data_IF_556602072071
#
_entry.id   IF_556602072071
#
_cell.length_a   1.000
_cell.length_b   1.000
_cell.length_c   1.000
_cell.angle_alpha   90.00
_cell.angle_beta   90.00
_cell.angle_gamma   90.00
#
_symmetry.space_group_name_H-M   'P 1'
#
loop_
_entity.id
_entity.type
_entity.pdbx_description
1 polymer ?
#
# COMPACT_ATOMS: atom_id res chain seq x y z
N UNK A 1 -1.98 -5.56 -2.41
CA UNK A 1 -2.68 -7.05 -2.71
C UNK A 1 -1.22 -7.63 -3.30
N UNK A 2 -1.40 -7.89 -4.46
CA UNK A 2 -0.43 -8.50 -5.39
C UNK A 2 0.93 -8.56 -4.57
N UNK A 3 1.92 -7.47 -4.49
CA UNK A 3 3.27 -7.06 -4.24
C UNK A 3 2.88 -7.74 -2.67
N UNK A 4 2.01 -7.82 -1.79
CA UNK A 4 1.67 -7.98 -0.14
C UNK A 4 1.81 -9.82 -0.41
N UNK A 5 0.87 -10.15 -1.16
CA UNK A 5 0.81 -11.48 -0.85
C UNK A 5 1.97 -12.41 -1.89
N UNK A 6 2.74 -11.64 -2.82
CA UNK A 6 3.94 -12.53 -3.35
C UNK A 6 5.20 -11.95 -2.30
N UNK A 7 5.37 -10.94 -1.57
CA UNK A 7 6.91 -10.21 -0.81
C UNK A 7 6.19 -10.08 0.47
N UNK A 8 5.55 -10.35 1.09
CA UNK A 8 5.09 -9.83 2.30
C UNK A 8 5.14 -8.98 3.01
N UNK A 9 4.70 -8.34 4.21
CA UNK A 9 4.49 -6.98 4.82
C UNK A 9 6.46 -6.37 4.53
N UNK A 10 6.89 -6.20 4.44
CA UNK A 10 8.32 -6.31 3.83
C UNK A 10 8.45 -5.19 2.48
N UNK A 11 7.73 -6.28 1.66
CA UNK A 11 7.94 -5.97 -0.05
C UNK A 11 6.79 -5.14 -0.37
N UNK A 12 5.88 -5.26 0.40
CA UNK A 12 5.00 -3.93 0.64
C UNK A 12 5.88 -2.43 0.62
N UNK A 13 5.73 -2.41 1.97
CA UNK A 13 6.62 -1.50 2.54
C UNK A 13 7.94 -0.87 1.94
N UNK A 14 8.83 -1.93 1.29
CA UNK A 14 9.60 -1.52 0.51
C UNK A 14 9.15 -0.29 -1.08
N UNK A 15 8.16 -1.29 -1.53
CA UNK A 15 7.45 -1.51 -2.56
C UNK A 15 6.45 0.38 -2.43
N UNK A 16 6.09 0.35 -1.60
CA UNK A 16 5.42 1.92 -0.92
C UNK A 16 6.31 2.73 -0.82
N UNK A 17 7.76 2.61 -0.24
CA UNK A 17 8.56 3.64 0.10
C UNK A 17 9.62 3.77 -1.33
N UNK A 18 9.56 2.74 -2.18
CA UNK A 18 10.26 3.19 -3.63
C UNK A 18 9.79 4.20 -4.45
N UNK A 19 8.05 3.84 -4.49
CA UNK A 19 7.33 5.27 -5.23
C UNK A 19 7.31 6.12 -4.49
N UNK A 20 6.91 6.43 -3.48
CA UNK A 20 6.65 7.54 -2.70
C UNK A 20 8.05 8.30 -2.78
N UNK A 21 8.98 7.87 -3.14
CA UNK A 21 10.58 8.55 -3.33
C UNK A 21 10.52 9.31 -4.20
N UNK A 22 9.74 8.96 -5.59
CA UNK A 22 10.19 9.19 -6.95
C UNK A 22 8.31 10.20 -7.00
N UNK A 23 7.67 10.33 -6.14
CA UNK A 23 6.52 11.10 -6.57
C UNK A 23 5.97 12.01 -5.39
N UNK A 24 6.09 13.01 -6.32
CA UNK A 24 5.37 14.55 -5.36
C UNK A 24 3.87 14.10 -5.09
N UNK A 25 3.29 13.46 -5.66
CA UNK A 25 1.87 12.78 -5.46
C UNK A 25 1.88 11.57 -5.30
N UNK A 26 1.09 10.55 -4.83
CA UNK A 26 1.18 9.38 -4.96
C UNK A 26 -0.67 8.79 -5.03
N UNK A 27 -1.42 8.12 -5.94
CA UNK A 27 -2.85 7.55 -6.03
C UNK A 27 -2.98 6.42 -5.45
N UNK A 28 -3.01 5.96 -4.16
CA UNK A 28 -3.33 4.07 -3.85
C UNK A 28 -5.01 4.11 -4.12
N UNK A 29 -4.96 2.66 -4.60
CA UNK A 29 -6.18 2.26 -4.34
C UNK A 29 -6.21 0.79 -3.93
N UNK A 30 -6.17 0.81 -2.26
CA UNK A 30 -5.96 -0.54 -1.51
C UNK A 30 -6.81 -1.16 -1.68
N UNK A 31 -6.52 -2.95 -1.80
CA UNK A 31 -7.43 -3.78 -1.37
C UNK A 31 -7.36 -4.48 -0.22
N UNK A 32 -8.92 -4.84 -0.01
CA UNK A 32 -9.50 -4.76 0.96
C UNK A 32 -9.19 -6.17 1.30
N UNK A 33 -9.44 -7.26 2.60
CA UNK A 33 -8.81 -8.15 2.79
C UNK A 33 -9.48 -9.46 1.95
N UNK A 34 -10.76 -9.41 2.12
CA UNK A 34 -11.75 -9.69 1.09
C UNK A 34 -10.64 -10.25 0.05
N UNK A 35 -10.09 -9.54 -0.82
CA UNK A 35 -9.60 -9.71 -1.95
C UNK A 35 -8.49 -10.93 -1.77
N UNK A 36 -7.64 -10.52 -1.17
CA UNK A 36 -6.49 -11.57 -0.60
C UNK A 36 -7.22 -12.96 -0.48
N UNK A 37 -8.37 -13.28 0.34
CA UNK A 37 -9.07 -14.63 0.56
C UNK A 37 -9.53 -14.86 -0.95
N UNK A 38 -10.40 -14.18 -1.64
CA UNK A 38 -10.67 -14.76 -2.75
C UNK A 38 -9.37 -14.89 -4.23
N UNK A 39 -8.30 -14.05 -3.99
CA UNK A 39 -7.19 -14.21 -4.67
C UNK A 39 -6.54 -15.59 -4.04
N UNK A 40 -6.24 -16.05 -3.02
CA UNK A 40 -5.79 -17.09 -2.41
C UNK A 40 -6.82 -18.15 -3.49
N UNK A 41 -7.98 -18.55 -3.26
CA UNK A 41 -9.10 -19.35 -3.43
C UNK A 41 -8.99 -19.26 -4.58
N UNK A 42 -9.08 -18.66 -5.70
CA UNK A 42 -8.77 -18.91 -6.99
C UNK A 42 -7.62 -19.46 -7.44
N UNK A 43 -6.06 -18.98 -6.68
CA UNK A 43 -4.63 -20.01 -7.19
C UNK A 43 -5.24 -21.25 -6.60
N UNK A 44 -5.44 -21.41 -5.61
CA UNK A 44 -6.03 -22.80 -4.96
C UNK A 44 -6.26 -23.95 -6.08
N UNK A 45 -7.82 -23.13 -6.75
CA UNK A 45 -8.91 -23.90 -7.63
C UNK A 45 -7.84 -24.04 -9.06
N UNK A 46 -6.86 -23.10 -9.15
CA UNK A 46 -5.96 -23.56 -10.79
C UNK A 46 -4.98 -24.42 -10.19
N UNK A 47 -4.52 -24.91 -9.06
CA UNK A 47 -3.98 -26.10 -8.98
C UNK A 47 -1.98 -25.13 -9.17
N UNK A 48 -2.15 -23.78 -9.40
CA UNK A 48 -0.97 -23.57 -9.36
C UNK A 48 -0.64 -22.85 -7.92
N UNK A 49 1.27 -22.81 -7.94
CA UNK A 49 1.73 -22.71 -6.44
C UNK A 49 1.19 -21.24 -5.68
N UNK A 50 0.93 -21.63 -4.40
CA UNK A 50 0.28 -21.17 -3.01
C UNK A 50 1.43 -19.39 -3.13
N UNK A 51 0.61 -18.84 -2.61
CA UNK A 51 1.35 -17.63 -2.13
C UNK A 51 1.74 -17.76 -0.58
N UNK A 52 3.23 -18.27 -1.12
CA UNK A 52 4.00 -18.34 0.37
C UNK A 52 3.75 -17.30 1.38
N UNK A 53 3.63 -16.18 1.16
CA UNK A 53 3.49 -15.12 2.28
C UNK A 53 2.35 -14.85 2.78
N UNK A 54 1.34 -15.49 1.84
CA UNK A 54 -0.50 -15.60 2.46
C UNK A 54 -0.26 -15.55 3.84
N UNK A 55 0.35 -17.15 4.58
CA UNK A 55 0.27 -17.21 5.76
C UNK A 55 1.47 -16.53 6.72
N UNK A 56 1.78 -15.77 6.08
CA UNK A 56 3.25 -14.91 7.31
C UNK A 56 2.37 -13.64 7.11
N UNK A 57 1.88 -13.22 6.63
CA UNK A 57 1.08 -11.30 6.36
C UNK A 57 1.12 -11.00 8.05
N UNK A 58 1.18 -9.97 8.62
CA UNK A 58 0.56 -9.64 9.68
C UNK A 58 -0.36 -8.82 10.12
N UNK A 59 -0.70 -8.46 8.40
CA UNK A 59 -1.74 -7.31 8.84
C UNK A 59 -3.29 -8.07 7.75
N UNK A 60 -3.68 -8.81 8.44
CA UNK A 60 -5.34 -9.64 8.28
C UNK A 60 -6.59 -8.59 7.64
N UNK A 61 -6.42 -7.61 8.22
CA UNK A 61 -8.29 -6.81 8.45
C UNK A 61 -7.93 -4.90 8.36
N UNK A 62 -6.83 -4.66 8.29
CA UNK A 62 -6.54 -3.46 8.58
C UNK A 62 -5.31 -2.99 7.40
N UNK A 63 -5.29 -3.64 6.52
CA UNK A 63 -4.21 -3.40 4.91
C UNK A 63 -4.48 -1.97 5.00
N UNK A 64 -5.78 -1.43 4.78
CA UNK A 64 -5.56 -0.39 3.75
C UNK A 64 -5.46 1.38 5.21
N UNK A 65 -5.89 0.67 6.58
CA UNK A 65 -5.42 2.01 7.13
C UNK A 65 -3.78 1.78 7.48
N UNK A 66 -3.13 -0.07 7.12
CA UNK A 66 -1.27 0.23 7.36
C UNK A 66 -1.04 0.69 6.22
N UNK A 67 -1.51 0.42 5.15
CA UNK A 67 -0.78 1.59 4.11
C UNK A 67 -0.85 3.32 4.17
N UNK A 68 -1.88 3.83 4.66
CA UNK A 68 -2.54 4.74 4.88
C UNK A 68 -1.01 5.09 6.16
N UNK A 69 -1.11 4.53 7.61
CA UNK A 69 -0.11 4.90 8.48
C UNK A 69 1.70 4.49 8.06
N UNK A 70 1.57 3.38 7.20
CA UNK A 70 2.82 3.82 6.66
C UNK A 70 3.58 4.45 6.01
N UNK A 71 2.29 5.04 4.97
CA UNK A 71 2.60 6.34 4.27
C UNK A 71 2.90 7.66 4.36
N UNK A 72 2.35 7.58 5.51
CA UNK A 72 2.32 8.97 6.52
C UNK A 72 3.13 9.40 7.58
N UNK A 73 3.73 8.25 8.02
CA UNK A 73 4.77 7.95 9.10
C UNK A 73 6.26 7.48 8.87
N UNK A 74 5.99 6.54 7.57
CA UNK A 74 7.57 6.09 6.95
C UNK A 74 7.92 7.25 6.02
N UNK A 75 7.14 7.73 4.91
CA UNK A 75 7.52 7.86 3.55
C UNK A 75 7.06 9.78 3.04
N UNK A 76 7.19 10.16 4.41
CA UNK A 76 6.95 11.67 4.14
C UNK A 76 5.79 11.88 2.97
N UNK A 77 4.85 11.40 3.12
CA UNK A 77 3.47 11.36 2.27
C UNK A 77 2.76 12.13 3.22
N UNK A 78 1.36 12.61 2.92
CA UNK A 78 0.20 13.90 3.59
C UNK A 78 -0.57 12.58 2.95
N UNK A 79 -1.83 12.23 3.72
CA UNK A 79 -2.92 12.33 2.71
C UNK A 79 -3.84 13.61 2.52
N UNK A 80 -4.19 13.59 1.07
CA UNK A 80 -4.80 15.05 1.03
C UNK A 80 -6.38 14.67 0.72
N UNK A 81 -6.86 13.62 0.35
CA UNK A 81 -7.97 13.79 -0.22
C UNK A 81 -8.10 12.39 -0.17
N UNK A 82 -9.65 11.56 0.25
CA UNK A 82 -10.29 10.34 -0.16
C UNK A 82 -11.60 10.47 -0.48
N UNK A 83 -11.49 9.01 -1.55
CA UNK A 83 -13.13 8.99 -1.93
C UNK A 83 -13.93 7.94 -0.82
N UNK A 84 -15.30 8.62 -1.38
CA UNK A 84 -16.13 7.33 -0.97
C UNK A 84 -16.01 5.92 -1.51
N UNK A 85 -16.19 4.88 -0.82
CA UNK A 85 -15.95 3.53 -1.25
C UNK A 85 -16.90 3.56 -2.40
N UNK A 86 -16.51 2.88 -3.23
CA UNK A 86 -17.61 2.20 -4.56
C UNK A 86 -18.20 0.70 -3.91
N UNK A 87 -19.15 0.35 -4.85
CA UNK A 87 -19.37 -0.40 -5.13
C UNK A 87 -19.05 -1.75 -4.32
N UNK A 88 -18.10 -1.91 -5.29
CA UNK A 88 -17.07 -2.96 -4.59
C UNK A 88 -16.24 -3.01 -3.33
N UNK A 89 -16.41 -1.79 -2.92
CA UNK A 89 -15.87 -1.46 -1.42
C UNK A 89 -14.66 -1.14 -1.49
N UNK A 90 -14.16 -0.76 -2.75
CA UNK A 90 -12.71 -0.03 -2.94
C UNK A 90 -12.94 1.72 -2.90
N UNK A 91 -11.93 1.93 -2.31
CA UNK A 91 -11.53 3.56 -2.25
C UNK A 91 -10.07 4.03 -3.09
N UNK A 92 -9.69 5.44 -3.70
CA UNK A 92 -8.82 5.81 -4.07
C UNK A 92 -8.27 7.10 -2.78
N UNK A 93 -7.24 6.97 -2.61
CA UNK A 93 -6.74 7.93 -1.61
C UNK A 93 -5.52 8.28 -2.39
N UNK A 94 -5.43 10.07 -2.16
CA UNK A 94 -4.58 10.84 -2.32
C UNK A 94 -4.01 11.13 -1.13
N UNK A 95 -2.45 11.09 -1.70
CA UNK A 95 -1.10 11.77 -1.07
C UNK A 95 -0.23 12.80 -1.84
N UNK A 96 0.59 13.48 -0.98
CA UNK A 96 1.54 14.44 -1.47
C UNK A 96 2.60 14.55 -0.46
N UNK A 97 3.64 14.68 -1.45
CA UNK A 97 4.84 14.65 -0.78
C UNK A 97 4.87 16.00 0.61
N UNK A 98 5.60 15.64 1.76
CA UNK A 98 5.42 16.83 2.19
C UNK A 98 7.08 17.45 2.18
N UNK A 99 7.33 18.26 1.94
CA UNK A 99 8.45 18.85 1.77
C UNK A 99 8.55 19.78 3.10
N UNK A 100 9.37 19.09 3.64
CA UNK A 100 9.94 19.63 4.80
C UNK A 100 10.53 20.73 4.75
N UNK A 101 10.10 21.81 5.82
CA UNK A 101 10.49 23.48 5.81
C UNK A 101 12.19 23.07 5.22
N UNK A 102 11.86 23.89 3.57
CA UNK A 102 13.49 24.18 3.23
C UNK A 102 14.32 24.78 3.75
N UNK A 103 14.85 23.85 4.82
CA UNK A 103 16.02 24.54 5.71
C UNK A 103 17.27 24.64 4.46
N UNK A 104 17.43 25.40 3.67
CA UNK A 104 18.68 25.77 3.00
C UNK A 104 19.53 24.82 2.16
N UNK A 105 18.76 24.42 1.31
CA UNK A 105 19.97 24.26 0.07
C UNK A 105 20.88 25.07 -0.25
N UNK A 106 21.49 25.55 0.19
CA UNK A 106 22.66 26.65 -0.24
C UNK A 106 23.75 25.66 -0.99
N UNK A 107 23.70 26.05 -1.94
CA UNK A 107 25.31 25.13 -3.41
C UNK A 107 26.48 25.50 -2.63
N UNK A 108 27.03 24.59 -2.53
CA UNK A 108 28.74 24.37 -2.35
C UNK A 108 29.12 24.07 -3.97
#
# INVERSE_FOLDING_TARGET
>A
MWIHLNRGDEGLESSLSSVSTISKALVVEPQPWRCYRAAVRRMKRSGAPPFEMFDKLRSRSGVEDDIVVFLETRCHMRKVFETSRTSWGRKLIIFKEVLGDAVQRLPT
#
